data_IF_404764528027
#
_entry.id   IF_404764528027
#
_cell.length_a   1.000
_cell.length_b   1.000
_cell.length_c   1.000
_cell.angle_alpha   90.00
_cell.angle_beta   90.00
_cell.angle_gamma   90.00
#
_symmetry.space_group_name_H-M   'P 1'
#
loop_
_entity.id
_entity.type
_entity.pdbx_description
1 polymer ?
#
# COMPACT_ATOMS: atom_id res chain seq x y z
N UNK A 1 -7.04 14.21 26.43
CA UNK A 1 -5.73 15.29 25.29
C UNK A 1 -7.44 15.34 24.39
N UNK A 2 -7.02 16.34 23.60
CA UNK A 2 -7.92 17.07 22.20
C UNK A 2 -7.55 15.74 21.28
N UNK A 3 -8.67 15.31 20.91
CA UNK A 3 -8.86 14.75 19.36
C UNK A 3 -7.48 15.10 18.52
N UNK A 4 -7.24 14.49 17.42
CA UNK A 4 -6.49 13.93 16.54
C UNK A 4 -7.13 13.75 15.36
N UNK A 5 -6.77 14.62 14.63
CA UNK A 5 -7.06 14.03 13.16
C UNK A 5 -5.86 14.12 12.01
N UNK A 6 -6.28 13.18 11.21
CA UNK A 6 -5.57 12.41 9.98
C UNK A 6 -5.77 12.92 8.34
N UNK A 7 -5.60 13.59 8.55
CA UNK A 7 -6.00 14.04 6.47
C UNK A 7 -5.35 13.68 5.31
N UNK A 8 -5.91 12.49 4.77
CA UNK A 8 -5.17 12.17 3.28
C UNK A 8 -5.94 12.80 2.18
N UNK A 9 -5.03 13.90 2.41
CA UNK A 9 -4.86 15.32 1.26
C UNK A 9 -5.80 15.78 0.62
N UNK A 10 -6.87 15.35 1.86
CA UNK A 10 -8.38 16.10 1.67
C UNK A 10 -9.28 14.96 0.61
N UNK A 11 -8.52 14.15 0.43
CA UNK A 11 -9.41 12.79 0.00
C UNK A 11 -10.06 11.73 1.25
N UNK A 12 -9.84 12.04 2.46
CA UNK A 12 -10.63 11.26 3.18
C UNK A 12 -10.06 11.90 4.69
N UNK A 13 -10.90 11.69 5.79
CA UNK A 13 -10.40 12.34 7.13
C UNK A 13 -10.58 11.48 8.26
N UNK A 14 -9.34 11.04 8.91
CA UNK A 14 -9.54 9.73 9.84
C UNK A 14 -9.53 10.74 11.51
N UNK A 15 -10.54 10.83 12.53
CA UNK A 15 -10.24 11.70 13.69
C UNK A 15 -9.97 10.28 14.53
N UNK A 16 -9.11 10.75 15.25
CA UNK A 16 -8.92 10.03 16.75
C UNK A 16 -9.61 10.51 17.80
N UNK A 17 -10.62 10.22 18.78
CA UNK A 17 -11.46 10.71 19.73
C UNK A 17 -11.07 9.99 21.19
N UNK A 18 -10.46 10.56 22.17
CA UNK A 18 -9.93 10.26 23.49
C UNK A 18 -8.61 9.55 22.70
N UNK A 19 -7.22 9.51 21.81
CA UNK A 19 -6.41 9.36 21.72
C UNK A 19 -5.18 9.38 22.77
N UNK A 20 -4.36 8.08 23.25
CA UNK A 20 -2.98 8.24 23.99
C UNK A 20 -2.05 8.47 22.98
N UNK A 21 -0.63 8.89 23.10
CA UNK A 21 -0.08 8.72 22.51
C UNK A 21 0.84 7.63 21.79
N UNK A 22 0.51 6.53 22.00
CA UNK A 22 0.46 5.26 21.75
C UNK A 22 -0.02 4.72 20.76
N UNK A 23 -1.57 5.26 20.48
CA UNK A 23 -2.93 5.21 19.55
C UNK A 23 -2.51 6.17 18.33
N UNK A 24 -2.20 7.27 18.49
CA UNK A 24 -1.30 8.25 17.92
C UNK A 24 -0.59 7.85 16.99
N UNK A 25 0.23 6.83 17.47
CA UNK A 25 1.65 6.37 17.24
C UNK A 25 1.25 5.45 16.35
N UNK A 26 0.03 4.40 16.47
CA UNK A 26 -0.33 3.39 15.83
C UNK A 26 -0.89 3.87 14.71
N UNK A 27 -1.58 4.76 14.36
CA UNK A 27 -2.50 4.61 13.49
C UNK A 27 -1.09 6.03 12.23
N UNK A 28 0.07 6.58 12.91
CA UNK A 28 1.21 6.89 12.04
C UNK A 28 1.81 5.89 11.48
N UNK A 29 1.58 4.48 12.09
CA UNK A 29 2.59 3.33 10.94
C UNK A 29 1.59 2.77 10.33
N UNK A 30 0.00 3.19 10.34
CA UNK A 30 -0.81 2.45 9.47
C UNK A 30 -0.99 3.39 8.54
N UNK A 31 -1.57 4.75 8.02
CA UNK A 31 -1.78 5.61 7.30
C UNK A 31 -0.38 6.84 6.88
N UNK A 32 0.84 6.61 7.40
CA UNK A 32 1.82 7.47 7.69
C UNK A 32 1.57 8.80 8.47
N UNK A 33 2.25 10.16 8.39
CA UNK A 33 2.16 11.13 9.14
C UNK A 33 1.39 12.41 8.22
N UNK A 34 0.12 11.85 8.37
CA UNK A 34 -0.76 12.50 7.72
C UNK A 34 -1.30 13.56 8.98
N UNK A 35 -0.09 14.67 9.09
CA UNK A 35 -0.69 15.93 9.68
C UNK A 35 -2.05 17.19 9.28
N UNK A 36 -3.17 17.11 9.66
CA UNK A 36 -3.72 18.41 9.03
C UNK A 36 -4.66 19.35 10.02
N UNK A 37 -5.23 20.10 9.64
CA UNK A 37 -5.62 21.28 10.11
C UNK A 37 -7.47 20.80 11.06
N UNK A 38 -7.07 20.47 11.72
CA UNK A 38 -8.31 20.41 12.79
C UNK A 38 -9.89 20.84 12.21
N UNK A 39 -10.37 20.93 11.38
CA UNK A 39 -11.70 21.64 9.79
C UNK A 39 -12.25 20.66 9.61
N UNK A 40 -13.57 20.63 10.20
CA UNK A 40 -14.43 20.51 9.24
C UNK A 40 -15.15 18.93 9.82
N UNK A 41 -16.04 18.31 9.50
CA UNK A 41 -16.48 16.86 9.78
C UNK A 41 -15.26 15.24 9.38
N UNK A 42 -15.42 14.47 10.09
CA UNK A 42 -14.58 13.61 9.83
C UNK A 42 -15.36 11.95 9.43
N UNK A 43 -14.86 11.76 8.46
CA UNK A 43 -15.33 10.66 7.30
C UNK A 43 -15.44 8.97 8.10
N UNK A 44 -14.51 8.86 9.07
CA UNK A 44 -13.91 8.34 9.95
C UNK A 44 -13.71 8.37 11.40
N UNK A 45 -14.75 7.86 12.24
CA UNK A 45 -13.59 8.30 13.64
C UNK A 45 -13.19 6.70 14.22
N UNK A 46 -12.08 7.23 15.04
CA UNK A 46 -11.46 5.66 15.73
C UNK A 46 -11.46 6.34 17.65
N UNK A 47 -12.68 5.77 18.11
CA UNK A 47 -12.31 5.67 19.33
C UNK A 47 -11.66 4.60 20.11
N UNK A 48 -10.43 5.26 20.62
CA UNK A 48 -10.00 4.54 22.21
C UNK A 48 -10.26 4.27 22.91
N UNK A 49 -10.79 2.92 23.71
CA UNK A 49 -11.15 2.37 25.19
C UNK A 49 -10.58 1.23 25.85
N UNK A 50 -10.30 1.57 26.95
CA UNK A 50 -9.90 0.64 27.75
C UNK A 50 -10.42 -0.87 27.44
N UNK A 51 -11.63 -0.52 27.63
CA UNK A 51 -12.59 -1.99 26.90
C UNK A 51 -14.08 -1.58 26.24
N UNK A 52 -14.47 -2.39 25.96
CA UNK A 52 -15.32 -2.46 25.01
C UNK A 52 -16.21 -2.87 26.09
N UNK A 53 -17.66 -2.71 26.30
CA UNK A 53 -19.19 -3.05 26.70
C UNK A 53 -19.48 -4.08 25.73
N UNK A 54 -19.64 -4.94 26.18
CA UNK A 54 -20.46 -5.79 25.40
C UNK A 54 -22.06 -6.44 26.16
N UNK A 55 -22.81 -6.35 25.45
CA UNK A 55 -24.11 -6.52 26.43
C UNK A 55 -24.92 -7.44 26.33
N UNK A 56 -24.49 -8.92 25.74
CA UNK A 56 -24.62 -10.38 25.58
C UNK A 56 -22.94 -11.07 25.54
N UNK A 57 -23.05 -12.45 26.08
CA UNK A 57 -22.18 -13.18 25.84
C UNK A 57 -21.99 -13.12 23.94
N UNK A 58 -20.90 -13.02 23.66
CA UNK A 58 -20.39 -12.97 22.47
C UNK A 58 -20.67 -14.41 21.48
N UNK A 59 -21.47 -14.06 20.33
CA UNK A 59 -21.43 -15.33 19.46
C UNK A 59 -20.53 -15.32 18.46
N UNK A 60 -19.73 -16.30 18.49
CA UNK A 60 -18.86 -15.86 17.69
C UNK A 60 -19.02 -16.67 15.93
N UNK A 61 -18.29 -15.70 14.83
CA UNK A 61 -18.35 -16.31 13.48
C UNK A 61 -16.68 -16.19 13.05
N UNK A 62 -16.53 -17.05 12.65
CA UNK A 62 -14.81 -17.26 12.24
C UNK A 62 -14.06 -17.31 13.90
N UNK A 63 -14.56 -18.38 14.82
CA UNK A 63 -14.27 -18.39 15.87
C UNK A 63 -12.33 -19.11 15.22
N UNK A 64 -11.30 -18.18 16.45
CA UNK A 64 -11.58 -16.86 17.70
C UNK A 64 -11.78 -15.30 17.10
N UNK A 65 -11.29 -15.46 15.72
CA UNK A 65 -11.27 -14.30 15.15
C UNK A 65 -12.52 -12.81 15.23
N UNK A 66 -13.41 -13.52 14.93
CA UNK A 66 -14.58 -12.20 14.76
C UNK A 66 -15.61 -13.23 16.20
N UNK A 67 -16.53 -11.95 16.42
CA UNK A 67 -17.84 -12.85 16.84
C UNK A 67 -18.83 -10.92 16.78
N UNK A 68 -20.33 -11.18 17.70
CA UNK A 68 -21.10 -10.57 17.55
C UNK A 68 -22.18 -11.08 18.88
N UNK A 69 -22.53 -9.41 19.43
CA UNK A 69 -23.54 -9.65 20.56
C UNK A 69 -24.74 -9.21 20.11
N UNK A 70 -25.53 -9.13 19.04
CA UNK A 70 -26.83 -9.05 18.19
C UNK A 70 -26.65 -7.04 18.07
N UNK A 71 -26.16 -6.46 18.26
CA UNK A 71 -25.98 -5.50 18.69
C UNK A 71 -24.90 -4.47 17.73
N UNK A 72 -23.66 -5.12 18.26
CA UNK A 72 -22.26 -4.76 17.03
C UNK A 72 -21.47 -6.37 16.92
N UNK A 73 -20.43 -6.20 15.84
CA UNK A 73 -19.73 -6.78 14.80
C UNK A 73 -18.44 -6.50 15.78
N UNK A 74 -17.40 -7.49 16.27
CA UNK A 74 -16.48 -7.50 16.91
C UNK A 74 -15.37 -8.26 16.59
N UNK A 75 -14.09 -7.67 15.90
CA UNK A 75 -13.05 -8.26 15.31
C UNK A 75 -12.27 -8.57 17.07
N UNK A 76 -11.57 -9.91 17.09
CA UNK A 76 -11.15 -10.07 18.06
C UNK A 76 -9.67 -10.05 18.05
N UNK A 77 -8.41 -9.68 18.90
CA UNK A 77 -7.20 -10.16 18.78
C UNK A 77 -6.60 -10.51 20.09
N UNK A 78 -5.91 -11.92 20.21
CA UNK A 78 -5.24 -12.10 20.79
C UNK A 78 -5.91 -13.75 21.67
N UNK A 79 -4.89 -13.73 22.65
CA UNK A 79 -5.63 -15.59 23.01
C UNK A 79 -6.76 -15.10 23.75
N UNK A 80 -7.91 -16.58 23.63
CA UNK A 80 -9.31 -16.46 24.20
C UNK A 80 -9.16 -15.70 25.68
N UNK A 81 -8.85 -15.42 26.56
CA UNK A 81 -8.87 -14.48 27.78
C UNK A 81 -8.65 -13.36 27.62
N UNK A 82 -7.68 -12.93 26.79
CA UNK A 82 -7.16 -11.59 26.57
C UNK A 82 -7.26 -10.77 25.53
N UNK A 83 -8.08 -11.30 24.67
CA UNK A 83 -8.86 -10.71 23.51
C UNK A 83 -9.05 -9.43 23.08
N UNK A 84 -8.44 -8.47 23.00
CA UNK A 84 -8.28 -6.94 22.55
C UNK A 84 -9.91 -7.00 21.57
N UNK A 85 -10.75 -6.51 21.39
CA UNK A 85 -11.53 -6.41 20.47
C UNK A 85 -12.20 -4.70 19.88
N UNK A 86 -12.57 -4.73 18.66
CA UNK A 86 -12.63 -3.57 18.03
C UNK A 86 -13.79 -3.96 16.88
N UNK A 87 -14.62 -2.64 17.37
CA UNK A 87 -16.22 -2.88 16.92
C UNK A 87 -15.75 -1.99 15.88
N UNK A 88 -16.41 -2.94 14.16
CA UNK A 88 -16.51 -1.82 13.25
C UNK A 88 -17.41 -2.14 12.42
N UNK A 89 -18.35 -0.58 12.55
CA UNK A 89 -19.83 -0.78 11.73
C UNK A 89 -19.24 -0.63 10.72
N UNK A 90 -19.97 -2.55 9.51
CA UNK A 90 -19.44 -2.23 8.19
C UNK A 90 -20.22 -1.98 7.75
N UNK A 91 -21.56 -1.43 8.11
CA UNK A 91 -22.84 -0.85 6.91
C UNK A 91 -22.64 0.46 6.91
N UNK A 92 -21.56 1.02 7.73
CA UNK A 92 -21.04 2.30 7.67
C UNK A 92 -20.27 2.88 6.73
N UNK A 93 -19.35 2.16 6.17
CA UNK A 93 -18.31 1.90 5.71
C UNK A 93 -18.39 2.61 4.00
N UNK A 94 -18.32 4.27 4.35
CA UNK A 94 -18.39 4.57 3.03
C UNK A 94 -19.30 5.37 2.13
N UNK A 95 -20.63 4.87 3.47
CA UNK A 95 -21.96 5.27 3.33
C UNK A 95 -22.23 6.67 4.50
N UNK A 96 -21.47 6.45 5.21
CA UNK A 96 -21.83 7.87 6.26
C UNK A 96 -20.66 7.56 6.64
N UNK A 97 -20.66 8.28 8.34
CA UNK A 97 -19.92 8.69 9.19
C UNK A 97 -19.29 6.94 9.91
N UNK A 98 -18.21 6.60 9.72
CA UNK A 98 -17.69 5.08 10.18
C UNK A 98 -17.23 4.97 11.59
N UNK A 99 -17.63 4.98 12.63
CA UNK A 99 -17.32 5.26 14.06
C UNK A 99 -16.28 4.07 14.61
N UNK A 100 -15.60 3.11 14.71
CA UNK A 100 -14.86 2.64 15.04
C UNK A 100 -14.66 2.81 16.40
N UNK A 101 -14.93 1.72 17.51
CA UNK A 101 -14.42 1.98 18.59
C UNK A 101 -13.17 0.55 18.76
N UNK A 102 -11.99 0.64 19.08
CA UNK A 102 -11.05 0.00 19.48
C UNK A 102 -10.68 -0.10 20.76
N UNK A 103 -10.40 -1.01 21.03
CA UNK A 103 -9.54 -1.20 22.30
C UNK A 103 -8.48 -0.96 22.69
N UNK A 104 -7.56 -0.10 23.48
CA UNK A 104 -6.33 0.35 22.93
C UNK A 104 -5.11 -0.95 23.39
N UNK A 105 -5.27 -1.93 23.88
CA UNK A 105 -4.42 -3.27 23.62
C UNK A 105 -4.49 -3.34 22.26
N UNK A 106 -5.15 -3.18 21.44
CA UNK A 106 -5.08 -4.07 19.78
C UNK A 106 -3.82 -3.90 19.16
N UNK A 107 -2.98 -3.11 19.47
CA UNK A 107 -1.84 -2.66 18.71
C UNK A 107 -1.64 -2.45 17.69
N UNK A 108 -3.50 -2.57 16.68
CA UNK A 108 -3.53 -1.85 15.66
C UNK A 108 -4.97 -1.99 15.43
N UNK A 109 -5.70 -0.74 14.49
CA UNK A 109 -7.01 -0.81 13.94
C UNK A 109 -7.39 -1.86 12.86
N UNK A 110 -7.64 -2.90 13.15
CA UNK A 110 -8.12 -3.76 11.81
C UNK A 110 -8.62 -3.19 10.61
N UNK A 111 -8.12 -3.75 9.19
CA UNK A 111 -9.15 -3.06 8.20
C UNK A 111 -9.08 -1.64 7.96
N UNK A 112 -8.05 -0.66 8.85
CA UNK A 112 -8.43 0.80 8.66
C UNK A 112 -7.89 1.21 7.34
N UNK A 113 -7.07 0.58 6.77
CA UNK A 113 -6.41 1.07 5.29
C UNK A 113 -7.65 0.58 3.96
N UNK A 114 -8.28 -0.20 4.30
CA UNK A 114 -9.16 -1.15 3.72
C UNK A 114 -10.64 -0.03 3.91
N UNK A 115 -10.83 0.66 4.80
CA UNK A 115 -12.02 1.49 4.96
C UNK A 115 -11.88 3.05 4.95
N UNK A 116 -10.65 3.55 4.44
CA UNK A 116 -9.98 4.35 3.78
C UNK A 116 -9.93 4.39 2.62
N UNK A 117 -9.90 3.32 1.83
CA UNK A 117 -9.58 3.45 0.31
C UNK A 117 -11.18 3.03 0.05
N UNK A 118 -12.33 2.38 0.62
CA UNK A 118 -13.15 1.86 0.22
C UNK A 118 -14.33 3.69 0.44
N UNK A 119 -14.07 4.28 1.63
CA UNK A 119 -14.36 5.72 1.35
C UNK A 119 -14.02 6.69 0.47
N UNK A 120 -12.84 6.27 -0.57
CA UNK A 120 -12.18 7.33 -1.37
C UNK A 120 -12.84 7.30 -2.81
N UNK A 121 -13.29 5.80 -2.80
CA UNK A 121 -13.92 5.69 -4.00
C UNK A 121 -15.17 6.14 -4.15
N UNK A 122 -15.95 6.44 -2.74
CA UNK A 122 -16.73 7.31 -2.89
C UNK A 122 -16.60 8.63 -3.65
N UNK A 123 -15.33 9.28 -3.71
CA UNK A 123 -15.03 10.60 -3.98
C UNK A 123 -14.54 10.77 -5.22
N UNK A 124 -14.82 9.65 -5.59
CA UNK A 124 -14.27 9.23 -7.48
C UNK A 124 -12.84 9.63 -7.31
N UNK A 125 -12.40 8.56 -6.14
CA UNK A 125 -10.58 8.68 -6.10
C UNK A 125 -10.36 6.95 -5.95
N UNK A 126 -8.92 6.32 -7.20
CA UNK A 126 -8.80 5.18 -7.51
C UNK A 126 -7.39 4.68 -5.98
N UNK A 127 -7.88 4.08 -4.83
CA UNK A 127 -6.85 3.92 -4.47
C UNK A 127 -5.86 2.79 -5.48
N UNK A 128 -5.02 2.42 -4.98
CA UNK A 128 -3.99 2.01 -6.08
C UNK A 128 -2.47 1.44 -5.53
N UNK A 129 -2.58 -0.33 -5.32
CA UNK A 129 -1.24 -0.56 -4.68
C UNK A 129 -0.12 -0.68 -5.90
N UNK A 130 0.70 0.60 -5.64
CA UNK A 130 1.33 1.24 -6.51
C UNK A 130 2.63 1.94 -6.36
N UNK A 131 3.82 1.98 -7.18
CA UNK A 131 4.71 2.96 -6.58
C UNK A 131 4.67 4.49 -7.74
N UNK A 132 4.62 5.58 -7.29
CA UNK A 132 4.73 6.56 -8.55
C UNK A 132 6.25 7.93 -7.92
N UNK A 133 6.82 8.19 -9.08
CA UNK A 133 7.72 9.18 -8.69
C UNK A 133 7.84 10.22 -10.18
N UNK A 134 8.22 10.93 -10.34
CA UNK A 134 8.75 11.68 -11.15
C UNK A 134 9.84 11.98 -12.07
N UNK A 135 10.17 11.37 -13.41
CA UNK A 135 11.30 11.03 -14.01
C UNK A 135 11.22 12.11 -15.11
N UNK A 136 11.91 13.16 -14.85
CA UNK A 136 12.13 14.28 -15.72
C UNK A 136 11.29 15.17 -15.76
N UNK A 137 10.14 15.32 -14.73
CA UNK A 137 9.11 15.92 -15.21
C UNK A 137 7.60 15.18 -15.72
N UNK A 138 8.16 13.98 -16.06
CA UNK A 138 7.35 12.67 -16.47
C UNK A 138 6.57 11.77 -15.35
N UNK A 139 5.29 11.94 -14.84
CA UNK A 139 4.88 11.02 -13.85
C UNK A 139 4.49 9.52 -14.13
N UNK A 140 5.35 8.88 -13.58
CA UNK A 140 5.21 7.24 -13.48
C UNK A 140 4.60 6.67 -12.36
N UNK A 141 3.98 5.95 -13.12
CA UNK A 141 3.24 5.01 -12.00
C UNK A 141 3.51 3.51 -12.54
N UNK A 142 4.23 2.86 -11.36
CA UNK A 142 4.60 1.40 -11.44
C UNK A 142 3.61 0.57 -10.53
N UNK A 143 2.62 -0.23 -11.09
CA UNK A 143 1.79 -1.29 -10.66
C UNK A 143 1.68 -2.44 -11.20
N UNK A 144 1.39 -3.45 -10.14
CA UNK A 144 1.52 -4.99 -11.08
C UNK A 144 1.38 -5.74 -9.33
N UNK A 145 1.04 -7.15 -9.16
CA UNK A 145 0.67 -7.95 -8.42
C UNK A 145 2.08 -7.72 -7.48
N UNK A 146 1.20 -8.32 -5.85
CA UNK A 146 2.19 -8.31 -4.99
C UNK A 146 4.16 -9.31 -5.53
N UNK A 147 4.62 -8.74 -5.00
CA UNK A 147 6.23 -8.66 -5.45
C UNK A 147 6.93 -8.66 -6.97
N UNK A 148 5.67 -8.10 -7.61
CA UNK A 148 6.32 -8.09 -9.11
C UNK A 148 7.09 -6.93 -9.27
N UNK A 149 7.90 -5.83 -8.19
CA UNK A 149 9.49 -5.05 -8.83
C UNK A 149 8.58 -3.59 -8.42
N UNK A 150 7.38 -3.36 -7.86
CA UNK A 150 6.99 -2.16 -8.29
C UNK A 150 7.91 -1.22 -7.51
N UNK A 151 7.89 -1.12 -5.93
CA UNK A 151 9.29 -0.81 -4.91
C UNK A 151 10.28 -0.72 -5.39
N UNK A 152 10.82 -1.63 -6.02
CA UNK A 152 12.44 -1.93 -6.72
C UNK A 152 12.39 -0.88 -7.88
N UNK A 153 11.42 -1.10 -9.01
CA UNK A 153 11.14 0.05 -10.49
C UNK A 153 11.11 1.46 -9.57
N UNK A 154 10.74 1.86 -8.27
CA UNK A 154 10.49 3.41 -7.92
C UNK A 154 12.16 3.59 -7.06
N UNK A 155 12.78 2.33 -6.52
CA UNK A 155 14.50 2.54 -5.78
C UNK A 155 15.68 2.41 -7.28
N UNK A 156 15.36 1.83 -8.42
CA UNK A 156 16.01 1.91 -9.27
C UNK A 156 16.29 3.51 -9.97
N UNK A 157 15.15 4.34 -9.94
CA UNK A 157 15.04 6.00 -10.53
C UNK A 157 15.36 6.46 -9.21
N UNK A 158 14.93 6.16 -7.87
CA UNK A 158 16.03 6.98 -7.42
C UNK A 158 16.98 7.36 -7.18
N UNK A 159 18.04 6.79 -7.68
CA UNK A 159 19.81 7.09 -7.87
C UNK A 159 20.09 8.07 -9.16
N UNK A 160 18.69 7.99 -9.80
CA UNK A 160 18.64 8.48 -11.12
C UNK A 160 17.47 9.68 -11.12
N UNK A 161 18.04 10.72 -10.06
CA UNK A 161 17.26 11.71 -10.20
C UNK A 161 15.53 11.77 -10.23
N UNK A 162 15.05 10.41 -9.95
CA UNK A 162 13.41 10.88 -9.99
C UNK A 162 13.36 11.44 -8.76
N UNK A 163 12.13 12.16 -8.59
CA UNK A 163 10.99 12.48 -7.25
C UNK A 163 10.14 11.36 -6.62
N UNK A 164 10.26 11.36 -5.31
CA UNK A 164 9.07 10.47 -4.91
C UNK A 164 8.02 10.95 -4.72
N UNK A 165 6.70 10.39 -5.37
CA UNK A 165 5.56 10.79 -4.49
C UNK A 165 4.74 10.06 -3.71
N UNK A 166 5.21 8.57 -3.92
CA UNK A 166 4.18 7.31 -3.35
C UNK A 166 4.91 6.13 -3.41
N UNK A 167 4.60 5.15 -1.98
CA UNK A 167 4.79 3.88 -2.20
C UNK A 167 3.75 2.95 -1.42
N UNK A 168 3.14 2.09 -1.83
CA UNK A 168 2.80 1.05 -1.64
C UNK A 168 0.75 1.51 -1.79
N UNK A 169 0.60 2.51 -1.25
CA UNK A 169 -0.75 3.32 -1.82
C UNK A 169 -0.41 4.45 -2.66
N UNK A 170 -1.07 4.60 -3.49
CA UNK A 170 -1.00 5.56 -4.37
C UNK A 170 -2.53 6.35 -5.10
N UNK A 171 -3.25 7.41 -4.53
CA UNK A 171 -4.45 7.65 -4.78
C UNK A 171 -4.76 8.39 -6.01
N UNK A 172 -5.03 8.09 -7.02
CA UNK A 172 -5.38 8.58 -7.81
C UNK A 172 -6.79 9.32 -8.44
N UNK A 173 -6.71 10.41 -8.81
CA UNK A 173 -7.91 11.23 -9.25
C UNK A 173 -8.50 10.87 -10.51
N UNK A 174 -9.62 11.15 -11.08
CA UNK A 174 -10.30 11.08 -12.50
C UNK A 174 -9.74 12.04 -13.05
N UNK A 175 -8.92 13.09 -12.50
CA UNK A 175 -7.93 14.11 -13.75
C UNK A 175 -6.57 13.96 -13.87
N UNK A 176 -6.50 12.35 -13.37
CA UNK A 176 -4.92 11.77 -13.38
C UNK A 176 -3.88 12.24 -12.61
N UNK A 177 -4.56 13.18 -11.28
CA UNK A 177 -3.53 13.19 -10.21
C UNK A 177 -3.37 12.10 -9.51
N UNK A 178 -2.18 12.38 -8.73
CA UNK A 178 -1.10 11.34 -8.36
C UNK A 178 -0.77 11.72 -7.16
N UNK A 179 -1.17 10.93 -5.64
CA UNK A 179 -0.91 11.23 -4.44
C UNK A 179 -0.58 10.54 -3.67
N UNK A 180 0.55 9.96 -3.17
CA UNK A 180 0.89 8.97 -2.17
C UNK A 180 0.65 8.99 -0.88
N UNK A 181 0.64 7.84 -0.09
CA UNK A 181 0.37 7.88 1.24
C UNK A 181 1.69 8.21 1.92
N UNK A 182 2.00 8.95 2.91
CA UNK A 182 3.64 9.13 3.37
C UNK A 182 4.27 8.13 4.15
N UNK A 183 4.01 6.88 3.70
CA UNK A 183 4.54 6.06 4.61
C UNK A 183 6.67 5.54 4.50
N UNK A 184 6.75 5.44 5.04
CA UNK A 184 8.65 4.56 5.09
C UNK A 184 8.65 3.39 4.25
N UNK A 185 9.54 3.85 3.42
CA UNK A 185 9.53 2.69 2.39
C UNK A 185 10.76 1.49 2.99
N UNK A 186 9.59 0.29 3.12
CA UNK A 186 10.48 -1.08 3.66
C UNK A 186 11.88 -1.25 2.28
N UNK A 187 12.62 -1.28 3.20
CA UNK A 187 14.32 -1.79 2.36
C UNK A 187 14.91 -3.05 2.48
N UNK A 188 14.74 -4.12 1.96
CA UNK A 188 15.49 -5.56 2.18
C UNK A 188 17.07 -5.61 2.77
N UNK A 189 17.55 -6.10 3.07
CA UNK A 189 18.99 -5.94 3.21
C UNK A 189 19.51 -6.16 1.64
N UNK A 190 19.24 -7.19 0.72
CA UNK A 190 19.59 -6.86 -1.31
C UNK A 190 19.61 -5.53 -1.35
N UNK A 191 18.51 -5.00 -1.33
CA UNK A 191 18.05 -4.01 -1.71
C UNK A 191 19.15 -2.66 -1.11
N UNK A 192 19.94 -2.56 0.15
CA UNK A 192 19.87 -1.67 0.64
C UNK A 192 22.19 -1.80 0.26
N UNK A 193 22.37 -3.19 -0.44
CA UNK A 193 23.41 -3.30 -0.93
C UNK A 193 23.66 -2.86 -2.54
N UNK A 194 22.64 -3.10 -3.05
CA UNK A 194 22.36 -1.61 -3.99
C UNK A 194 22.62 -0.44 -4.47
N UNK A 195 22.46 0.06 -3.06
CA UNK A 195 21.47 1.93 -3.12
C UNK A 195 23.20 2.42 -1.74
N UNK A 196 24.15 2.23 -2.13
CA UNK A 196 25.34 2.51 -1.23
C UNK A 196 25.57 3.74 -0.78
N UNK A 197 24.86 5.04 -1.41
CA UNK A 197 24.65 6.26 -0.19
C UNK A 197 23.46 5.92 0.77
N UNK A 198 22.54 4.90 0.73
CA UNK A 198 21.80 4.59 1.98
C UNK A 198 22.21 3.69 2.82
N UNK A 199 23.27 2.98 2.39
CA UNK A 199 23.77 2.04 2.81
C UNK A 199 24.86 2.45 4.02
N UNK A 200 25.36 3.67 3.31
CA UNK A 200 26.44 4.33 4.17
C UNK A 200 26.05 5.22 5.13
N UNK A 201 24.76 5.82 5.14
CA UNK A 201 23.74 6.84 6.36
C UNK A 201 23.63 5.31 7.27
N UNK A 202 23.48 4.17 6.97
CA UNK A 202 23.26 3.33 8.46
C UNK A 202 23.97 3.23 10.01
N UNK A 203 23.58 3.45 10.68
CA UNK A 203 24.68 3.12 12.08
C UNK A 203 25.24 1.50 11.79
N UNK A 204 26.69 1.85 12.58
CA UNK A 204 27.09 0.42 12.48
C UNK A 204 26.18 -0.88 13.27
N UNK A 205 26.23 -0.81 14.45
CA UNK A 205 24.78 -1.56 14.65
C UNK A 205 23.68 -2.34 13.41
N UNK A 206 22.92 -1.32 13.21
CA UNK A 206 22.10 -1.56 11.99
C UNK A 206 22.64 -2.31 10.64
N UNK A 207 24.06 -1.80 9.96
CA UNK A 207 24.78 -2.89 9.46
C UNK A 207 24.67 -4.08 9.74
N UNK A 208 25.33 -4.36 10.78
CA UNK A 208 25.97 -5.56 11.58
C UNK A 208 24.74 -6.27 11.30
N UNK A 209 23.59 -6.07 12.13
CA UNK A 209 22.61 -6.54 12.42
C UNK A 209 21.67 -7.26 11.04
N UNK A 210 21.43 -6.48 9.76
CA UNK A 210 21.16 -7.10 9.09
C UNK A 210 21.93 -8.03 8.25
N UNK A 211 23.65 -7.97 7.80
CA UNK A 211 24.44 -9.07 7.51
C UNK A 211 24.37 -10.25 8.07
N UNK A 212 24.17 -10.17 9.88
CA UNK A 212 24.06 -10.95 10.42
C UNK A 212 22.74 -12.15 9.80
N UNK A 213 21.21 -11.26 10.13
CA UNK A 213 20.64 -12.02 9.66
C UNK A 213 20.83 -12.67 8.27
N UNK A 214 20.73 -11.91 7.58
CA UNK A 214 21.00 -12.68 5.95
C UNK A 214 22.18 -13.55 5.86
N UNK A 215 23.13 -13.49 6.15
CA UNK A 215 24.17 -14.55 6.56
C UNK A 215 23.46 -15.67 7.59
N UNK A 216 22.74 -15.76 8.31
CA UNK A 216 22.29 -16.68 9.27
C UNK A 216 21.19 -17.52 8.09
N UNK A 217 20.51 -16.84 7.93
CA UNK A 217 19.52 -17.02 6.92
C UNK A 217 19.68 -17.84 5.63
N UNK A 218 21.04 -17.43 4.93
CA UNK A 218 21.65 -17.99 3.84
C UNK A 218 22.40 -19.27 4.28
N UNK A 219 22.90 -19.43 5.72
CA UNK A 219 23.62 -20.59 6.24
C UNK A 219 22.50 -21.87 6.78
N UNK A 220 21.42 -21.56 7.12
CA UNK A 220 20.32 -21.79 7.81
C UNK A 220 19.62 -22.49 6.50
N UNK A 221 19.68 -22.02 5.59
CA UNK A 221 19.23 -22.60 3.82
C UNK A 221 20.33 -23.65 3.80
N UNK A 222 21.49 -23.56 3.25
CA UNK A 222 22.49 -24.57 3.21
C UNK A 222 22.75 -25.64 3.72
N UNK A 223 22.81 -25.31 5.46
CA UNK A 223 22.61 -27.08 6.53
C UNK A 223 21.16 -27.34 5.93
N UNK A 224 20.25 -26.76 5.94
CA UNK A 224 18.86 -27.71 5.97
C UNK A 224 19.02 -29.16 5.18
N UNK A 225 19.70 -29.30 3.73
CA UNK A 225 19.10 -30.21 3.52
C UNK A 225 20.27 -31.42 3.88
N UNK A 226 21.40 -31.15 5.08
CA UNK A 226 22.74 -31.37 5.31
C UNK A 226 21.89 -31.99 6.72
N UNK A 227 21.12 -31.78 7.77
CA UNK A 227 21.11 -32.15 9.06
C UNK A 227 19.19 -32.30 8.90
N UNK A 228 19.04 -33.96 8.54
CA UNK A 228 17.52 -34.36 8.57
C UNK A 228 16.57 -33.85 10.07
N UNK A 229 17.64 -34.22 11.06
CA UNK A 229 16.84 -33.67 12.81
C UNK A 229 16.62 -32.34 13.02
N UNK A 230 17.67 -31.23 12.32
CA UNK A 230 17.28 -30.03 12.76
C UNK A 230 17.02 -28.93 11.52
N UNK A 231 16.82 -29.99 10.52
CA UNK A 231 16.34 -29.16 8.75
C UNK A 231 14.87 -28.76 9.32
N UNK A 232 14.18 -29.19 10.11
CA UNK A 232 12.53 -28.56 10.12
C UNK A 232 12.76 -27.12 11.18
N UNK A 233 13.33 -27.08 11.85
CA UNK A 233 13.12 -26.34 12.81
C UNK A 233 14.30 -25.20 11.76
N UNK A 234 15.26 -24.96 11.37
CA UNK A 234 16.37 -24.38 10.39
C UNK A 234 15.50 -24.02 8.88
N UNK A 235 14.80 -24.82 8.39
CA UNK A 235 13.85 -24.73 7.57
C UNK A 235 12.42 -23.47 7.56
N UNK A 236 12.07 -23.37 8.87
CA UNK A 236 11.31 -22.64 9.43
C UNK A 236 11.38 -21.25 10.11
N UNK A 237 12.71 -21.31 10.53
CA UNK A 237 13.58 -20.26 10.86
C UNK A 237 14.52 -19.16 9.82
N UNK A 238 14.67 -19.72 8.69
CA UNK A 238 15.25 -18.71 8.12
C UNK A 238 14.11 -18.14 7.28
N UNK A 239 12.88 -18.66 6.66
CA UNK A 239 12.26 -17.23 5.97
C UNK A 239 12.04 -16.43 7.26
N UNK A 240 12.01 -16.60 8.23
CA UNK A 240 11.44 -15.82 9.17
C UNK A 240 12.62 -14.80 9.50
N UNK A 241 13.99 -14.92 9.75
CA UNK A 241 15.09 -14.24 9.84
C UNK A 241 14.91 -13.56 8.33
N UNK A 242 14.68 -14.04 7.53
CA UNK A 242 15.02 -12.99 6.32
C UNK A 242 13.58 -12.10 6.09
N UNK A 243 12.74 -12.59 6.74
CA UNK A 243 11.54 -11.33 6.61
C UNK A 243 11.79 -10.00 7.68
N UNK A 244 12.91 -10.53 8.65
CA UNK A 244 13.22 -9.51 9.52
C UNK A 244 14.58 -8.39 8.70
N UNK A 245 14.92 -8.90 8.00
CA UNK A 245 16.20 -8.23 7.22
C UNK A 245 15.62 -7.25 6.63
N UNK A 246 15.03 -6.17 7.12
CA UNK A 246 14.94 -4.95 6.62
C UNK A 246 14.85 -4.05 7.61
N UNK A 247 14.60 -2.89 6.76
CA UNK A 247 14.65 -1.29 7.30
C UNK A 247 13.44 -0.56 6.73
N UNK A 248 13.10 0.47 7.17
CA UNK A 248 12.06 1.27 7.01
C UNK A 248 12.99 2.46 6.91
N UNK A 249 12.73 3.41 5.95
CA UNK A 249 13.55 4.58 5.54
C UNK A 249 12.42 5.60 4.96
N UNK A 250 12.29 6.92 5.59
CA UNK A 250 11.68 7.62 4.92
C UNK A 250 12.20 8.09 3.79
N UNK A 251 11.26 8.39 2.63
CA UNK A 251 11.45 8.93 1.28
C UNK A 251 12.24 10.13 1.14
N UNK A 252 12.51 11.18 2.44
CA UNK A 252 13.47 12.32 1.92
C UNK A 252 15.00 11.54 2.41
N UNK A 253 15.24 10.68 3.20
CA UNK A 253 16.19 10.10 3.33
C UNK A 253 16.82 9.63 2.18
N UNK A 254 15.67 8.54 1.02
CA UNK A 254 16.71 7.80 -0.05
C UNK A 254 16.60 8.54 -0.84
N UNK A 255 15.77 10.06 -1.30
CA UNK A 255 15.85 11.13 -2.93
C UNK A 255 16.16 12.24 -2.48
N UNK A 256 16.62 12.21 -1.34
CA UNK A 256 17.55 13.61 -0.49
C UNK A 256 16.25 14.53 -0.95
N UNK A 257 16.92 15.76 -0.16
CA UNK A 257 16.28 17.26 -0.52
C UNK A 257 15.71 17.63 -1.13
N UNK A 258 14.40 17.70 -1.27
CA UNK A 258 13.72 18.29 -2.37
C UNK A 258 13.35 17.04 -3.31
N UNK A 259 13.85 15.83 -3.45
CA UNK A 259 13.08 14.66 -3.95
C UNK A 259 12.12 14.18 -3.75
N UNK A 260 11.12 14.76 -2.72
CA UNK A 260 9.57 14.38 -2.88
C UNK A 260 8.88 15.50 -3.80
N UNK A 261 7.89 14.75 -4.27
CA UNK A 261 6.56 15.57 -4.65
C UNK A 261 5.59 15.55 -4.07
N UNK A 262 4.62 16.36 -3.76
CA UNK A 262 3.40 16.05 -2.94
C UNK A 262 2.16 15.65 -3.61
N UNK A 263 2.92 15.63 -4.98
CA UNK A 263 1.35 15.53 -5.95
C UNK A 263 2.16 15.24 -7.18
N UNK A 264 1.69 14.44 -8.02
CA UNK A 264 2.05 14.62 -9.69
C UNK A 264 0.68 13.87 -10.06
N UNK A 265 0.96 14.44 -11.91
CA UNK A 265 0.59 14.22 -12.67
C UNK A 265 0.75 12.84 -13.85
N UNK A 266 -0.58 11.92 -13.49
CA UNK A 266 -0.16 10.57 -14.07
C UNK A 266 0.06 10.93 -16.18
N UNK A 267 1.17 10.56 -16.24
CA UNK A 267 1.31 10.58 -17.69
C UNK A 267 1.90 8.68 -18.08
N UNK A 268 2.77 8.51 -17.36
CA UNK A 268 3.02 6.92 -18.00
C UNK A 268 2.76 5.75 -17.12
N UNK A 269 2.14 4.35 -17.29
CA UNK A 269 1.83 3.41 -16.12
C UNK A 269 2.55 2.34 -16.65
N UNK A 270 3.20 1.66 -16.32
CA UNK A 270 4.38 0.35 -15.90
C UNK A 270 3.37 -0.65 -15.01
N UNK A 271 3.50 -1.82 -15.97
CA UNK A 271 2.84 -2.89 -15.40
C UNK A 271 3.83 -3.95 -15.07
N UNK A 272 4.24 -3.84 -14.09
CA UNK A 272 5.98 -4.32 -13.22
C UNK A 272 5.36 -5.74 -13.22
N UNK A 273 6.38 -6.77 -14.06
CA UNK A 273 6.17 -8.50 -13.63
C UNK A 273 7.10 -8.96 -13.15
N UNK A 274 7.77 -10.36 -12.73
CA UNK A 274 8.89 -10.92 -12.90
C UNK A 274 8.48 -12.22 -13.81
N UNK A 275 9.57 -12.71 -14.16
CA UNK A 275 9.58 -13.89 -15.17
C UNK A 275 11.40 -14.28 -14.75
N UNK A 276 10.90 -15.72 -15.54
CA UNK A 276 12.43 -16.74 -15.14
C UNK A 276 13.30 -16.34 -16.51
N UNK A 277 13.37 -15.29 -17.41
CA UNK A 277 14.15 -14.92 -18.26
C UNK A 277 14.99 -13.88 -17.84
N UNK A 278 16.30 -14.16 -17.77
CA UNK A 278 17.92 -13.36 -17.25
C UNK A 278 17.41 -11.47 -17.73
N UNK A 279 16.94 -12.04 -18.70
CA UNK A 279 16.66 -9.84 -18.93
C UNK A 279 15.62 -9.35 -19.12
N UNK A 280 15.63 -7.92 -18.81
CA UNK A 280 14.47 -6.86 -18.76
C UNK A 280 13.50 -6.59 -19.85
N UNK A 281 12.73 -6.91 -19.96
CA UNK A 281 11.84 -7.16 -20.66
C UNK A 281 10.89 -5.79 -21.23
N UNK A 282 11.02 -4.69 -22.15
CA UNK A 282 9.64 -3.42 -22.35
C UNK A 282 8.97 -4.05 -22.76
N UNK A 283 7.61 -3.99 -23.24
CA UNK A 283 6.53 -4.01 -23.98
C UNK A 283 5.64 -2.92 -24.01
N UNK A 284 4.91 -2.48 -25.04
CA UNK A 284 4.05 -1.84 -25.33
C UNK A 284 2.91 -2.08 -24.46
N UNK A 285 1.82 -1.90 -23.72
CA UNK A 285 0.76 -2.55 -23.66
C UNK A 285 -0.18 -1.27 -23.49
N UNK A 286 -1.74 -1.46 -23.49
CA UNK A 286 -2.95 -0.48 -23.65
C UNK A 286 -2.98 0.05 -21.78
N UNK A 287 -3.55 1.25 -21.64
CA UNK A 287 -4.25 1.56 -20.17
C UNK A 287 -5.23 0.61 -19.70
N UNK A 288 -5.87 0.13 -20.86
CA UNK A 288 -7.12 -1.09 -20.60
C UNK A 288 -6.71 -2.22 -20.34
N UNK A 289 -5.85 -2.68 -20.75
CA UNK A 289 -5.01 -4.17 -20.64
C UNK A 289 -4.46 -4.31 -18.77
N UNK A 290 -3.56 -2.89 -18.60
CA UNK A 290 -3.78 -2.67 -17.26
C UNK A 290 -4.39 -2.74 -16.12
N UNK A 291 -5.73 -1.97 -16.59
CA UNK A 291 -6.88 -2.24 -15.52
C UNK A 291 -7.60 -3.31 -15.72
N UNK A 292 -7.76 -4.16 -16.56
CA UNK A 292 -8.48 -5.59 -16.77
C UNK A 292 -7.12 -6.06 -15.69
N UNK A 293 -6.04 -6.13 -15.81
CA UNK A 293 -5.43 -7.16 -14.62
C UNK A 293 -5.47 -6.38 -12.95
N UNK A 294 -5.59 -5.13 -12.98
CA UNK A 294 -5.59 -3.95 -11.72
C UNK A 294 -6.69 -4.73 -10.95
N UNK A 295 -7.82 -5.32 -11.66
CA UNK A 295 -9.13 -5.28 -10.92
C UNK A 295 -8.63 -6.65 -9.68
N UNK A 296 -8.26 -7.52 -10.89
CA UNK A 296 -7.56 -8.56 -9.54
C UNK A 296 -6.93 -8.53 -8.96
N UNK A 297 -6.00 -7.42 -8.74
CA UNK A 297 -5.20 -7.02 -7.42
C UNK A 297 -5.77 -6.36 -6.80
N UNK A 298 -6.20 -5.69 -7.08
CA UNK A 298 -7.44 -4.99 -6.36
C UNK A 298 -8.50 -5.88 -5.35
N UNK A 299 -8.68 -7.33 -5.76
CA UNK A 299 -9.59 -7.63 -4.97
C UNK A 299 -8.52 -9.03 -3.95
N UNK A 300 -7.72 -8.98 -4.58
CA UNK A 300 -6.44 -9.40 -3.64
C UNK A 300 -6.50 -8.77 -2.35
N UNK A 301 -6.18 -7.39 -2.21
CA UNK A 301 -5.71 -6.75 -1.40
C UNK A 301 -7.19 -6.50 -0.60
N UNK A 302 -7.97 -6.27 -1.38
CA UNK A 302 -9.22 -6.13 -0.40
C UNK A 302 -9.50 -7.74 0.92
N UNK A 303 -9.40 -8.74 0.26
CA UNK A 303 -9.89 -10.35 0.23
C UNK A 303 -10.05 -10.11 1.64
N UNK A 304 -8.79 -9.88 2.72
CA UNK A 304 -8.90 -9.95 4.21
C UNK A 304 -10.08 -9.76 4.54
N UNK A 305 -10.30 -7.92 4.45
CA UNK A 305 -11.76 -7.13 4.50
C UNK A 305 -12.82 -7.98 4.12
N UNK A 306 -12.54 -8.51 3.04
CA UNK A 306 -14.11 -9.17 2.54
C UNK A 306 -14.32 -10.53 3.05
N UNK A 307 -13.89 -11.40 4.17
CA UNK A 307 -13.75 -11.95 4.16
C UNK A 307 -14.44 -11.83 6.19
N UNK A 308 -13.73 -10.56 6.63
CA UNK A 308 -14.69 -10.31 7.63
C UNK A 308 -15.86 -9.45 7.35
N UNK A 309 -16.28 -8.79 6.35
CA UNK A 309 -17.31 -8.30 5.78
C UNK A 309 -18.61 -9.61 5.72
N UNK A 310 -18.32 -10.62 5.24
CA UNK A 310 -18.56 -11.39 4.95
C UNK A 310 -19.35 -12.49 6.20
N UNK A 311 -18.66 -12.46 7.57
CA UNK A 311 -18.88 -12.59 8.49
C UNK A 311 -19.95 -11.53 9.09
N UNK A 312 -19.42 -10.51 9.08
CA UNK A 312 -20.56 -9.40 9.18
C UNK A 312 -22.02 -9.70 8.86
N UNK A 313 -22.34 -9.83 7.20
CA UNK A 313 -23.49 -10.25 6.87
C UNK A 313 -23.96 -11.57 7.10
N UNK A 314 -23.20 -12.70 7.68
CA UNK A 314 -23.64 -13.80 8.65
C UNK A 314 -24.60 -13.84 9.73
N UNK A 315 -23.68 -12.46 10.54
CA UNK A 315 -24.82 -11.99 11.72
C UNK A 315 -25.61 -11.09 11.71
N UNK A 316 -25.59 -10.45 10.92
CA UNK A 316 -26.76 -9.62 10.38
C UNK A 316 -27.08 -9.32 9.46
N UNK A 317 -27.89 -10.23 8.55
CA UNK A 317 -28.40 -10.48 7.58
C UNK A 317 -29.29 -9.05 6.50
N UNK A 318 -29.26 -8.73 7.94
CA UNK A 318 -30.06 -6.89 6.92
C UNK A 318 -29.43 -5.76 7.09
N UNK A 319 -28.40 -6.07 7.36
CA UNK A 319 -27.18 -4.83 7.20
C UNK A 319 -26.21 -4.99 6.49
N UNK A 320 -25.91 -4.22 5.42
CA UNK A 320 -25.04 -4.27 4.63
C UNK A 320 -24.42 -2.33 4.19
N UNK A 321 -23.18 -2.47 3.31
CA UNK A 321 -22.90 -1.57 2.93
C UNK A 321 -22.63 -1.61 1.32
N UNK A 322 -23.59 -0.49 0.61
CA UNK A 322 -23.87 -0.62 -0.75
C UNK A 322 -22.41 -0.56 -1.41
N UNK A 323 -21.40 0.57 -0.51
CA UNK A 323 -19.67 0.69 -1.15
C UNK A 323 -19.13 -0.66 -0.76
N UNK A 324 -19.48 -1.23 0.01
CA UNK A 324 -19.09 -2.04 -0.13
C UNK A 324 -19.05 -3.60 -0.66
N UNK A 325 -20.31 -3.83 -1.41
CA UNK A 325 -21.10 -4.62 -2.22
C UNK A 325 -20.63 -4.37 -3.29
N UNK A 326 -20.41 -2.72 -4.00
CA UNK A 326 -20.35 -2.61 -5.26
C UNK A 326 -18.83 -2.21 -5.31
N UNK A 327 -17.92 -2.26 -4.77
CA UNK A 327 -16.65 -1.58 -4.84
C UNK A 327 -15.72 -2.03 -6.19
N UNK A 328 -16.08 -3.62 -6.16
CA UNK A 328 -15.41 -4.41 -7.63
C UNK A 328 -15.63 -3.19 -8.79
N UNK A 329 -17.21 -2.79 -8.90
CA UNK A 329 -17.95 -1.87 -10.02
C UNK A 329 -17.20 -0.73 -10.23
N UNK A 330 -17.15 0.03 -8.93
CA UNK A 330 -16.81 1.09 -8.68
C UNK A 330 -14.98 1.19 -9.18
N UNK A 331 -14.05 0.28 -8.40
CA UNK A 331 -12.92 0.18 -8.61
C UNK A 331 -13.08 0.25 -10.28
N UNK A 332 -13.52 -1.01 -10.34
CA UNK A 332 -13.41 -1.22 -12.61
C UNK A 332 -13.68 0.22 -13.34
N UNK A 333 -15.06 1.00 -13.52
CA UNK A 333 -15.25 2.05 -13.58
C UNK A 333 -14.13 2.85 -13.39
N UNK A 334 -13.40 3.54 -12.43
CA UNK A 334 -12.73 3.94 -12.00
C UNK A 334 -11.17 3.49 -12.88
N UNK A 335 -10.19 2.38 -12.73
CA UNK A 335 -9.28 1.84 -13.40
C UNK A 335 -9.45 2.42 -14.92
N UNK A 336 -10.45 2.21 -15.39
CA UNK A 336 -10.75 2.43 -17.14
C UNK A 336 -10.80 3.79 -17.40
N UNK A 337 -11.20 4.35 -16.36
CA UNK A 337 -11.40 5.73 -16.59
C UNK A 337 -10.26 6.47 -16.21
N UNK A 338 -9.50 6.51 -15.60
CA UNK A 338 -7.85 6.96 -15.11
C UNK A 338 -6.97 6.04 -16.32
N UNK A 339 -6.95 5.33 -16.51
CA UNK A 339 -6.11 4.72 -18.02
C UNK A 339 -6.46 4.72 -18.79
N UNK A 340 -7.75 5.25 -19.38
CA UNK A 340 -8.11 5.29 -20.69
C UNK A 340 -6.75 6.21 -21.21
N UNK A 341 -6.39 5.80 -22.47
CA UNK A 341 -5.49 6.64 -23.50
C UNK A 341 -3.98 7.19 -22.82
N UNK A 342 -4.13 6.40 -21.59
CA UNK A 342 -2.86 6.80 -20.96
C UNK A 342 -1.93 5.71 -21.63
N UNK A 343 -0.25 5.69 -21.87
CA UNK A 343 0.51 5.08 -22.29
C UNK A 343 0.82 4.30 -21.56
N UNK A 344 0.96 3.09 -21.95
CA UNK A 344 1.47 2.01 -20.83
C UNK A 344 2.31 1.05 -21.29
N UNK A 345 3.33 0.18 -20.50
CA UNK A 345 4.35 -0.62 -20.89
C UNK A 345 4.36 -1.89 -19.85
N UNK A 346 4.17 -3.19 -20.14
CA UNK A 346 4.53 -4.28 -19.61
C UNK A 346 6.00 -4.23 -19.28
N UNK A 347 6.43 -4.25 -18.05
CA UNK A 347 7.95 -3.86 -17.60
C UNK A 347 7.95 -5.49 -16.87
N UNK A 348 8.78 -6.40 -17.37
CA UNK A 348 9.23 -7.94 -17.26
C UNK A 348 10.59 -7.68 -16.43
N UNK A 349 11.16 -8.56 -15.73
CA UNK A 349 12.43 -8.49 -15.22
C UNK A 349 12.96 -9.59 -14.43
N UNK A 350 14.03 -10.22 -13.78
CA UNK A 350 14.39 -11.74 -13.42
C UNK A 350 14.26 -11.56 -11.89
N UNK A 351 14.43 -12.17 -11.27
CA UNK A 351 13.84 -12.03 -9.67
C UNK A 351 14.79 -13.35 -8.75
N UNK A 352 15.73 -12.87 -8.00
CA UNK A 352 16.34 -11.50 -7.84
C UNK A 352 16.98 -11.03 -8.80
N UNK A 353 17.20 -9.72 -9.26
CA UNK A 353 17.76 -8.91 -10.16
C UNK A 353 18.68 -7.46 -9.69
N UNK A 354 19.28 -6.41 -10.92
CA UNK A 354 20.30 -5.39 -10.18
C UNK A 354 19.25 -4.08 -10.57
N UNK A 355 18.82 -3.45 -9.42
CA UNK A 355 18.17 -2.42 -9.71
C UNK A 355 18.44 -1.60 -11.35
N UNK A 356 19.68 -1.25 -10.87
CA UNK A 356 20.34 -0.48 -12.48
C UNK A 356 19.73 -1.02 -14.06
N UNK A 357 19.43 -2.35 -13.60
CA UNK A 357 19.26 -2.94 -14.90
C UNK A 357 17.82 -2.47 -15.56
N UNK A 358 17.02 -2.06 -14.82
CA UNK A 358 15.83 -1.50 -15.05
C UNK A 358 15.43 -0.40 -15.24
N UNK A 359 16.91 0.64 -15.55
CA UNK A 359 16.72 2.35 -15.41
C UNK A 359 16.51 2.77 -17.01
N UNK A 360 17.81 1.72 -17.90
CA UNK A 360 17.44 1.67 -19.44
C UNK A 360 16.56 1.82 -20.00
N UNK A 361 16.01 0.23 -20.14
CA UNK A 361 14.86 0.02 -20.97
C UNK A 361 13.62 0.93 -20.62
N UNK A 362 13.38 1.19 -19.06
CA UNK A 362 12.46 2.00 -18.40
C UNK A 362 11.95 3.36 -19.08
N UNK A 363 13.66 3.97 -18.82
CA UNK A 363 13.94 5.27 -19.69
C UNK A 363 13.30 5.32 -21.00
N UNK A 364 13.98 4.55 -21.34
CA UNK A 364 13.54 4.88 -23.19
C UNK A 364 12.27 4.31 -23.43
N UNK A 365 11.32 3.85 -22.78
CA UNK A 365 9.87 3.11 -23.00
C UNK A 365 9.01 4.76 -22.71
N UNK A 366 9.95 5.41 -21.48
CA UNK A 366 8.99 6.74 -20.82
C UNK A 366 9.27 7.33 -21.70
N UNK A 367 10.86 7.50 -22.20
CA UNK A 367 11.30 9.22 -23.41
C UNK A 367 10.64 9.10 -24.67
N UNK A 368 10.14 7.89 -25.19
CA UNK A 368 9.34 7.56 -26.28
C UNK A 368 7.70 8.23 -26.12
N UNK A 369 7.73 8.24 -25.20
CA UNK A 369 6.01 8.99 -24.92
C UNK A 369 6.04 10.71 -24.89
N UNK A 370 6.93 10.67 -24.26
CA UNK A 370 7.22 12.32 -24.59
C UNK A 370 7.26 12.92 -25.16
N UNK A 371 8.67 12.22 -26.78
CA UNK A 371 8.43 12.91 -27.98
C UNK A 371 7.12 12.56 -28.96
N UNK A 372 6.20 11.21 -28.41
CA UNK A 372 5.00 11.86 -29.23
C UNK A 372 4.21 12.67 -29.28
N UNK A 373 4.05 13.02 -27.44
CA UNK A 373 2.88 13.89 -27.01
C UNK A 373 3.50 15.18 -27.76
N UNK A 374 4.72 15.70 -27.59
CA UNK A 374 5.28 17.01 -28.33
C UNK A 374 5.35 16.91 -29.99
N UNK A 375 5.19 16.02 -30.78
CA UNK A 375 4.66 16.01 -32.06
C UNK A 375 3.29 16.12 -32.35
N UNK A 376 2.34 15.90 -31.63
CA UNK A 376 1.05 15.99 -31.70
C UNK A 376 0.24 17.38 -31.23
N UNK A 377 0.74 18.06 -30.91
CA UNK A 377 0.57 19.59 -30.15
C UNK A 377 1.12 20.44 -31.30
N UNK A 378 2.36 19.88 -31.99
CA UNK A 378 2.82 20.79 -33.24
C UNK A 378 1.80 20.90 -33.88
N UNK A 379 1.07 19.62 -34.35
CA UNK A 379 0.02 19.17 -35.98
C UNK A 379 -1.18 19.93 -35.22
N UNK A 380 -1.76 20.26 -34.00
CA UNK A 380 -2.57 20.59 -33.61
C UNK A 380 -2.67 22.34 -33.62
N UNK A 381 -1.65 22.95 -33.50
CA UNK A 381 -1.60 24.38 -33.97
C UNK A 381 -1.10 24.76 -35.06
N UNK A 382 -1.20 24.15 -35.96
CA UNK A 382 -0.74 24.35 -37.34
C UNK A 382 -1.39 24.57 -38.30
N UNK A 383 -2.81 24.27 -37.95
CA UNK A 383 -3.87 24.80 -39.36
C UNK A 383 -4.38 25.89 -38.90
N UNK A 384 -4.64 27.05 -39.02
CA UNK A 384 -5.42 27.68 -39.50
C UNK A 384 -4.82 28.75 -40.92
N UNK A 385 -5.18 28.83 -41.93
CA UNK A 385 -5.43 29.63 -42.76
C UNK A 385 -6.13 30.96 -42.55
#
# INVERSE_FOLDING_TARGET
>A
MSDVDFDLHGIVRVRLVDPQDADVAILRRQLGPLDGPAQGAADITVRFTDRIAVDRPLTYVGFPEAGYDGRAFYLLKGQRAASSRTAIPFEDVGVRRCDIVAERAAGSVPHLLAIVNLTALTRDVLPLHASAFLLDGTGVLATGWSKGGKTETLLAFAAHGARYVGDEWVYLTVDGEMVGLPEPIRLWHWHLRQLPHVWSGLSRSSRARLTLLDGAAAQAERLAPALPAASSVLRRAAPVLRRQAFRQIAPHELFGAGGTAPRARLDALLLVTSHERPDVVVRPMTGDEVADRMRASLQEERASFMASYRQFRFAFPDRSSDVVERAEELEAKLLTRVFAGRAAYEVGHPYPFQLADLVLPVREAVDRLTFRSSARTTRETGDTP
#
